data_IF_523467726953
#
_entry.id   IF_523467726953
#
_cell.length_a   1.000
_cell.length_b   1.000
_cell.length_c   1.000
_cell.angle_alpha   90.00
_cell.angle_beta   90.00
_cell.angle_gamma   90.00
#
_symmetry.space_group_name_H-M   'P 1'
#
loop_
_entity.id
_entity.type
_entity.pdbx_description
1 polymer ?
#
# COMPACT_ATOMS: atom_id res chain seq x y z
N UNK A 1 34.95 2.98 -25.46
CA UNK A 1 34.17 3.80 -24.73
C UNK A 1 32.76 4.03 -25.60
N UNK A 2 31.88 3.15 -25.01
CA UNK A 2 30.48 2.90 -25.98
C UNK A 2 29.35 4.15 -25.46
N UNK A 3 29.54 4.83 -26.84
CA UNK A 3 29.06 6.47 -27.15
C UNK A 3 27.23 6.12 -26.41
N UNK A 4 27.50 6.80 -25.22
CA UNK A 4 26.31 6.92 -24.48
C UNK A 4 24.71 7.46 -25.10
N UNK A 5 24.22 6.55 -25.67
CA UNK A 5 22.87 7.59 -26.58
C UNK A 5 21.88 7.77 -25.64
N UNK A 6 21.81 9.15 -25.50
CA UNK A 6 20.74 9.88 -24.56
C UNK A 6 19.33 9.84 -24.94
N UNK A 7 19.23 9.60 -25.86
CA UNK A 7 17.87 9.57 -26.48
C UNK A 7 16.66 8.20 -25.64
N UNK A 8 17.76 7.30 -26.03
CA UNK A 8 16.79 5.97 -25.33
C UNK A 8 17.00 6.03 -23.46
N UNK A 9 17.73 7.20 -22.79
CA UNK A 9 17.95 7.04 -21.88
C UNK A 9 16.27 7.90 -21.24
N UNK A 10 15.99 9.76 -21.93
CA UNK A 10 15.02 10.27 -21.74
C UNK A 10 13.46 9.36 -22.29
N UNK A 11 13.50 8.89 -23.61
CA UNK A 11 12.43 7.87 -23.50
C UNK A 11 11.94 7.27 -22.57
N UNK A 12 12.46 6.65 -22.54
CA UNK A 12 12.77 5.00 -21.30
C UNK A 12 12.00 6.16 -19.86
N UNK A 13 12.92 7.16 -19.22
CA UNK A 13 12.32 7.78 -18.15
C UNK A 13 10.69 8.41 -18.31
N UNK A 14 10.98 9.10 -19.28
CA UNK A 14 9.85 9.36 -19.51
C UNK A 14 8.12 8.89 -19.76
N UNK A 15 8.61 7.82 -20.25
CA UNK A 15 7.86 6.53 -19.95
C UNK A 15 7.42 5.73 -18.50
N UNK A 16 8.16 5.86 -17.81
CA UNK A 16 8.39 5.70 -16.69
C UNK A 16 7.52 6.12 -15.71
N UNK A 17 7.69 7.62 -15.64
CA UNK A 17 7.26 9.01 -15.14
C UNK A 17 5.27 8.91 -15.41
N UNK A 18 5.31 8.83 -16.49
CA UNK A 18 4.37 8.87 -17.13
C UNK A 18 2.74 7.64 -16.48
N UNK A 19 3.61 6.12 -16.19
CA UNK A 19 3.34 5.19 -15.48
C UNK A 19 2.93 5.36 -13.96
N UNK A 20 3.53 6.38 -13.34
CA UNK A 20 3.71 6.51 -12.11
C UNK A 20 2.80 7.52 -12.14
N UNK A 21 2.59 8.77 -12.55
CA UNK A 21 1.22 9.78 -12.33
C UNK A 21 0.40 8.86 -12.75
N UNK A 22 -0.06 8.15 -13.43
CA UNK A 22 -1.29 7.59 -13.79
C UNK A 22 -1.64 6.45 -12.32
N UNK A 23 -0.40 5.76 -11.90
CA UNK A 23 -0.64 4.92 -10.68
C UNK A 23 -1.23 5.89 -9.54
N UNK A 24 -0.43 6.86 -9.20
CA UNK A 24 -0.97 7.55 -7.94
C UNK A 24 -1.84 8.20 -8.19
N UNK A 25 -2.65 8.56 -9.96
CA UNK A 25 -3.85 9.28 -9.89
C UNK A 25 -4.99 8.21 -10.06
N UNK A 26 -4.68 6.38 -9.71
CA UNK A 26 -5.87 6.13 -9.82
C UNK A 26 -6.08 5.67 -8.01
N UNK A 27 -4.35 6.21 -7.32
CA UNK A 27 -4.62 5.49 -5.80
C UNK A 27 -5.51 7.28 -5.49
N UNK A 28 -5.84 8.54 -5.94
CA UNK A 28 -6.34 9.11 -5.36
C UNK A 28 -8.12 9.70 -5.80
N UNK A 29 -8.24 8.26 -6.96
CA UNK A 29 -9.49 8.49 -7.07
C UNK A 29 -9.94 6.94 -6.25
N UNK A 30 -9.24 6.42 -6.25
CA UNK A 30 -9.16 4.99 -5.12
C UNK A 30 -9.99 5.55 -3.79
N UNK A 31 -9.15 6.62 -3.24
CA UNK A 31 -9.23 6.91 -1.98
C UNK A 31 -10.42 7.79 -1.60
N UNK A 32 -10.82 8.20 -2.94
CA UNK A 32 -11.87 9.25 -3.16
C UNK A 32 -13.12 8.34 -3.29
N UNK A 33 -13.29 7.01 -4.21
CA UNK A 33 -14.41 6.29 -3.75
C UNK A 33 -14.92 5.75 -2.40
N UNK A 34 -13.67 5.42 -1.75
CA UNK A 34 -13.17 4.73 -0.16
C UNK A 34 -14.29 5.59 0.74
N UNK A 35 -13.87 6.82 0.35
CA UNK A 35 -14.49 7.73 1.39
C UNK A 35 -16.09 7.86 0.75
N UNK A 36 -16.48 8.06 -0.36
CA UNK A 36 -17.75 8.33 -0.45
C UNK A 36 -18.79 6.74 0.06
N UNK A 37 -17.93 5.09 -0.28
CA UNK A 37 -19.10 4.09 0.15
C UNK A 37 -18.74 3.82 1.76
N UNK A 38 -17.78 4.46 2.50
CA UNK A 38 -17.48 3.88 3.25
C UNK A 38 -18.26 5.38 5.16
N UNK A 39 -18.31 6.92 4.39
CA UNK A 39 -19.02 7.84 4.97
C UNK A 39 -17.94 8.07 5.86
N UNK A 40 -18.20 8.93 6.58
CA UNK A 40 -16.98 9.57 6.85
C UNK A 40 -16.54 9.23 8.00
N UNK A 41 -17.42 8.10 9.18
CA UNK A 41 -16.85 7.72 10.27
C UNK A 41 -16.27 6.47 10.05
N UNK A 42 -16.83 5.73 8.98
CA UNK A 42 -16.39 4.58 8.36
C UNK A 42 -14.42 4.60 7.71
N UNK A 43 -14.51 5.52 6.96
CA UNK A 43 -13.16 6.37 6.50
C UNK A 43 -12.09 6.29 7.37
N UNK A 44 -12.90 7.19 8.87
CA UNK A 44 -11.96 7.29 9.82
C UNK A 44 -10.99 5.72 10.59
N UNK A 45 -11.89 5.37 10.41
CA UNK A 45 -11.72 4.11 10.71
C UNK A 45 -10.87 3.25 10.37
N UNK A 46 -11.14 3.43 8.96
CA UNK A 46 -9.83 2.49 8.36
C UNK A 46 -8.82 3.07 8.20
N UNK A 47 -8.65 4.39 7.76
CA UNK A 47 -7.85 5.21 7.51
C UNK A 47 -6.46 5.13 9.18
N UNK A 48 -7.29 5.11 10.23
CA UNK A 48 -6.18 5.03 11.26
C UNK A 48 -5.52 3.08 11.17
N UNK A 49 -7.02 2.05 11.10
CA UNK A 49 -6.34 1.13 11.30
C UNK A 49 -5.23 0.69 9.70
N UNK A 50 -5.13 1.37 8.50
CA UNK A 50 -3.78 1.42 7.54
C UNK A 50 -2.85 1.56 8.13
N UNK A 51 -2.71 2.54 9.03
CA UNK A 51 -1.40 3.00 9.34
C UNK A 51 -0.72 2.43 9.81
N UNK A 52 -0.76 1.68 10.95
CA UNK A 52 0.24 0.89 11.49
C UNK A 52 0.90 -0.31 10.49
N UNK A 53 0.10 -0.89 9.19
CA UNK A 53 0.92 -1.64 8.31
C UNK A 53 1.98 -0.90 7.39
N UNK A 54 1.44 0.39 6.99
CA UNK A 54 1.52 1.40 6.92
C UNK A 54 3.29 1.93 6.73
N UNK A 55 2.73 2.28 8.24
CA UNK A 55 4.23 2.59 9.18
C UNK A 55 5.54 1.17 9.34
N UNK A 56 4.99 0.03 9.71
CA UNK A 56 5.90 -1.00 9.53
C UNK A 56 6.28 -1.52 7.60
N UNK A 57 5.53 -1.62 6.95
CA UNK A 57 5.82 -1.58 5.59
C UNK A 57 7.09 -0.28 5.34
N UNK A 58 6.74 1.39 5.66
CA UNK A 58 7.94 1.92 5.48
C UNK A 58 9.11 1.95 6.31
N UNK A 59 9.14 1.52 7.50
CA UNK A 59 10.29 1.03 7.98
C UNK A 59 11.03 -0.28 8.16
N UNK A 60 10.47 -1.47 7.91
CA UNK A 60 10.77 -2.54 7.66
C UNK A 60 11.20 -3.29 5.88
N UNK A 61 10.83 -1.73 5.22
CA UNK A 61 11.70 -1.61 3.52
C UNK A 61 12.98 -1.58 3.77
N UNK A 62 13.40 -1.09 4.43
CA UNK A 62 14.95 -0.37 4.94
C UNK A 62 15.68 -0.50 3.89
N UNK A 63 14.91 0.48 2.47
CA UNK A 63 15.92 0.33 1.54
C UNK A 63 16.31 -0.65 1.10
N UNK A 64 15.95 -1.86 1.04
CA UNK A 64 16.08 -3.36 0.19
C UNK A 64 16.00 -2.95 -1.45
N UNK A 65 14.86 -2.31 -1.81
CA UNK A 65 14.27 -1.99 -3.45
C UNK A 65 15.59 -1.26 -3.80
N UNK A 66 16.27 -0.35 -3.45
CA UNK A 66 16.96 0.61 -4.44
C UNK A 66 18.68 -0.36 -3.65
N UNK A 67 18.46 -1.45 -2.86
CA UNK A 67 20.02 -2.25 -2.64
C UNK A 67 19.84 -3.00 -3.58
N UNK A 68 18.78 -3.91 -3.88
CA UNK A 68 18.93 -4.93 -5.29
C UNK A 68 19.10 -4.41 -6.08
N UNK A 69 18.81 -2.67 -6.82
CA UNK A 69 19.10 -2.33 -7.93
C UNK A 69 20.66 -1.81 -7.92
N UNK A 70 21.03 -1.49 -7.11
CA UNK A 70 22.29 -1.33 -6.96
C UNK A 70 23.38 -2.75 -7.39
N UNK A 71 22.99 -3.46 -6.37
CA UNK A 71 23.90 -4.90 -6.32
C UNK A 71 23.79 -5.64 -7.45
N UNK A 72 22.72 -5.84 -8.01
CA UNK A 72 21.95 -6.38 -9.46
C UNK A 72 22.88 -5.65 -11.05
N UNK A 73 22.90 -4.39 -10.92
CA UNK A 73 23.57 -3.64 -12.26
C UNK A 73 25.48 -3.44 -11.67
N UNK A 74 25.60 -3.36 -10.60
CA UNK A 74 27.23 -3.87 -10.11
C UNK A 74 27.62 -4.57 -10.68
N UNK A 75 27.08 -5.95 -10.94
CA UNK A 75 27.06 -7.17 -11.37
C UNK A 75 27.79 -8.32 -9.73
N UNK A 76 27.99 -7.27 -8.82
CA UNK A 76 27.99 -8.21 -7.41
C UNK A 76 27.25 -9.22 -7.39
N UNK A 77 26.45 -9.61 -7.41
CA UNK A 77 25.42 -10.77 -7.38
C UNK A 77 24.68 -11.08 -8.85
N UNK A 78 24.32 -12.63 -8.51
CA UNK A 78 23.74 -12.94 -9.83
C UNK A 78 22.11 -12.80 -9.10
N UNK A 79 21.17 -13.01 -10.38
CA UNK A 79 19.96 -13.02 -10.09
C UNK A 79 19.35 -13.58 -9.11
N UNK A 80 19.82 -14.94 -9.36
CA UNK A 80 19.22 -15.81 -8.27
C UNK A 80 20.11 -15.83 -7.08
N UNK A 81 21.06 -15.16 -6.85
CA UNK A 81 21.51 -14.79 -5.36
C UNK A 81 20.58 -13.68 -4.89
N UNK A 82 20.64 -12.96 -5.78
CA UNK A 82 19.90 -11.41 -4.89
C UNK A 82 18.52 -11.81 -4.82
N UNK A 83 17.97 -12.82 -5.63
CA UNK A 83 16.66 -13.17 -5.17
C UNK A 83 16.18 -14.40 -3.52
N UNK A 84 17.09 -15.04 -3.57
CA UNK A 84 17.47 -16.02 -2.55
C UNK A 84 17.79 -15.34 -1.11
N UNK A 85 18.53 -14.01 -1.06
CA UNK A 85 18.65 -13.01 -0.54
C UNK A 85 17.60 -12.02 -0.08
N UNK A 86 16.59 -11.60 -1.14
CA UNK A 86 15.13 -10.76 -0.80
C UNK A 86 14.38 -11.52 -0.34
N UNK A 87 14.50 -12.90 -0.32
CA UNK A 87 13.35 -13.99 0.13
C UNK A 87 13.64 -14.01 1.60
N UNK A 88 15.05 -14.29 2.29
CA UNK A 88 15.28 -14.36 3.07
C UNK A 88 15.30 -13.30 3.98
N UNK A 89 15.47 -12.02 3.38
CA UNK A 89 15.25 -10.77 4.37
C UNK A 89 13.88 -10.57 4.57
N UNK A 90 12.82 -10.64 3.36
CA UNK A 90 11.32 -10.93 3.71
C UNK A 90 10.66 -11.66 4.57
N UNK A 91 10.95 -12.94 4.59
CA UNK A 91 10.68 -13.97 5.59
C UNK A 91 10.94 -13.23 7.26
N UNK A 92 12.25 -12.85 7.39
CA UNK A 92 12.92 -12.64 8.68
C UNK A 92 12.06 -11.21 9.12
N UNK A 93 11.84 -10.12 8.11
CA UNK A 93 11.47 -9.11 8.08
C UNK A 93 9.52 -9.30 8.12
N UNK A 94 8.85 -9.70 7.71
CA UNK A 94 7.45 -10.13 7.83
C UNK A 94 7.50 -10.93 9.08
N UNK A 95 7.99 -11.67 9.52
CA UNK A 95 7.60 -11.86 11.19
C UNK A 95 7.93 -11.43 11.91
N UNK A 96 9.01 -10.52 12.09
CA UNK A 96 9.28 -9.57 12.77
C UNK A 96 8.28 -8.67 13.05
N UNK A 97 7.78 -7.90 11.68
CA UNK A 97 6.73 -7.09 11.49
C UNK A 97 5.45 -7.24 12.35
N UNK A 98 5.10 -8.56 11.94
CA UNK A 98 3.78 -8.68 12.24
C UNK A 98 4.05 -9.17 14.15
N UNK A 99 5.01 -9.88 14.62
CA UNK A 99 5.55 -10.12 15.93
C UNK A 99 5.29 -8.62 16.48
N UNK A 100 5.87 -7.46 15.70
CA UNK A 100 5.82 -6.15 16.30
C UNK A 100 3.82 -5.47 16.60
N UNK A 101 3.64 -5.98 15.32
CA UNK A 101 2.44 -4.94 14.84
C UNK A 101 1.48 -5.76 15.76
N UNK A 102 1.51 -7.19 15.86
CA UNK A 102 0.31 -7.95 17.15
C UNK A 102 0.70 -7.33 18.54
N UNK A 103 1.65 -6.79 19.09
CA UNK A 103 2.04 -6.61 20.15
C UNK A 103 1.78 -5.28 20.46
N UNK A 104 1.65 -4.31 19.62
CA UNK A 104 1.21 -2.95 19.36
C UNK A 104 -0.21 -2.79 19.89
N UNK A 105 -0.57 -3.69 18.45
CA UNK A 105 -2.37 -3.69 19.17
C UNK A 105 -2.67 -4.31 20.08
N UNK A 106 -1.82 -5.18 20.69
CA UNK A 106 -2.10 -5.69 22.03
C UNK A 106 -2.43 -4.76 23.33
N UNK A 107 -1.12 -4.15 23.10
CA UNK A 107 -0.97 -3.00 24.26
C UNK A 107 -1.26 -2.18 24.47
N UNK A 108 -1.29 -1.63 23.29
CA UNK A 108 -2.06 0.07 23.13
C UNK A 108 -3.32 0.16 22.63
N UNK A 109 -4.16 0.48 23.52
CA UNK A 109 -5.47 0.43 23.48
C UNK A 109 -5.83 2.43 23.16
N UNK A 110 -5.11 3.15 22.93
CA UNK A 110 -5.28 4.63 23.58
C UNK A 110 -4.90 4.73 21.95
N UNK A 111 -3.79 4.55 21.12
CA UNK A 111 -3.48 5.02 19.54
C UNK A 111 -4.81 4.65 18.78
N UNK A 112 -5.62 3.48 19.23
CA UNK A 112 -6.49 2.95 17.98
C UNK A 112 -7.77 3.31 18.46
N UNK A 113 -8.37 3.93 19.45
CA UNK A 113 -9.55 4.06 20.20
C UNK A 113 -10.01 4.61 19.32
N UNK A 114 -11.75 3.81 19.26
CA UNK A 114 -12.61 3.86 18.34
C UNK A 114 -12.42 3.09 17.38
N UNK A 115 -11.61 2.20 16.90
CA UNK A 115 -11.20 1.06 15.80
C UNK A 115 -12.05 -0.07 16.32
N UNK A 116 -12.47 -1.24 15.72
CA UNK A 116 -12.36 -2.85 16.31
C UNK A 116 -11.24 -3.01 16.19
N UNK A 117 -10.79 -4.20 17.15
CA UNK A 117 -9.43 -4.70 17.14
C UNK A 117 -9.29 -5.76 15.91
N UNK A 118 -10.43 -6.12 15.82
CA UNK A 118 -10.71 -7.05 14.38
C UNK A 118 -10.16 -6.85 13.58
N UNK A 119 -10.53 -5.33 12.87
CA UNK A 119 -10.13 -4.93 12.18
C UNK A 119 -8.62 -4.47 11.89
N UNK A 120 -8.05 -4.16 12.95
CA UNK A 120 -6.79 -3.95 13.24
C UNK A 120 -5.88 -5.20 13.04
N UNK A 121 -6.39 -6.67 13.36
CA UNK A 121 -5.72 -7.70 12.86
C UNK A 121 -6.00 -7.91 11.09
N UNK A 122 -7.02 -8.06 11.05
CA UNK A 122 -7.45 -8.30 9.38
C UNK A 122 -6.22 -7.03 8.62
N UNK A 123 -5.99 -5.60 9.35
CA UNK A 123 -5.12 -4.81 8.26
C UNK A 123 -3.83 -5.06 8.57
N UNK A 124 -3.48 -5.63 9.53
CA UNK A 124 -2.00 -6.30 9.96
C UNK A 124 -1.56 -7.29 9.42
N UNK A 125 -2.65 -8.03 8.36
CA UNK A 125 -2.18 -8.89 7.43
C UNK A 125 -1.55 -7.92 5.51
N UNK A 126 -2.31 -7.16 5.52
CA UNK A 126 -1.52 -6.12 4.91
C UNK A 126 -0.65 -6.13 4.13
N UNK A 127 0.54 -6.20 5.92
CA UNK A 127 1.41 -5.66 5.77
C UNK A 127 2.75 -6.72 4.92
N UNK A 128 2.83 -7.60 5.32
CA UNK A 128 3.57 -9.14 4.65
C UNK A 128 3.35 -9.10 2.96
N UNK A 129 2.17 -8.53 2.54
CA UNK A 129 1.85 -8.48 1.03
C UNK A 129 2.77 -7.32 0.77
N UNK A 130 2.49 -6.42 1.31
CA UNK A 130 2.44 -4.80 0.84
C UNK A 130 4.52 -5.15 0.81
N UNK A 131 5.07 -5.56 1.88
CA UNK A 131 6.75 -5.71 2.03
C UNK A 131 6.86 -6.65 0.88
N UNK A 132 6.63 -7.68 0.69
CA UNK A 132 6.71 -8.52 -0.59
C UNK A 132 6.45 -7.69 -1.74
N UNK A 133 5.92 -6.89 -1.89
CA UNK A 133 5.09 -6.00 -3.05
C UNK A 133 6.31 -5.20 -3.23
N UNK A 134 6.77 -4.20 -2.16
CA UNK A 134 7.55 -3.42 -2.06
C UNK A 134 9.37 -4.12 -2.73
N UNK A 135 9.94 -5.42 -2.43
CA UNK A 135 10.56 -6.13 -2.35
C UNK A 135 10.75 -6.43 -4.31
N UNK A 136 9.72 -7.25 -4.54
CA UNK A 136 9.57 -7.88 -5.83
C UNK A 136 9.82 -6.49 -7.06
N UNK A 137 8.63 -5.49 -6.72
CA UNK A 137 8.96 -3.91 -7.42
C UNK A 137 10.33 -3.96 -7.75
N UNK A 138 11.23 -3.72 -6.64
CA UNK A 138 12.80 -3.44 -6.34
C UNK A 138 13.43 -4.13 -7.17
N UNK A 139 13.54 -5.47 -7.15
CA UNK A 139 14.56 -6.65 -7.81
C UNK A 139 13.90 -6.49 -9.33
N UNK A 140 12.31 -6.26 -10.04
CA UNK A 140 12.36 -6.07 -10.75
C UNK A 140 12.50 -4.58 -11.58
N UNK A 141 12.50 -3.73 -10.81
CA UNK A 141 13.38 -2.40 -11.40
C UNK A 141 14.98 -2.39 -11.59
N UNK A 142 15.30 -3.20 -10.97
CA UNK A 142 17.02 -3.56 -11.01
C UNK A 142 17.58 -4.26 -12.82
N UNK A 143 16.32 -5.24 -13.13
CA UNK A 143 16.66 -6.08 -14.31
C UNK A 143 16.41 -5.14 -15.38
N UNK A 144 15.67 -3.76 -15.30
CA UNK A 144 15.03 -2.82 -16.32
C UNK A 144 14.13 -3.51 -17.40
N UNK A 145 13.13 -4.94 -16.57
CA UNK A 145 12.27 -5.56 -17.32
C UNK A 145 11.01 -4.77 -17.18
N UNK A 146 10.62 -3.31 -17.72
CA UNK A 146 10.30 -2.38 -17.76
C UNK A 146 9.00 -3.23 -18.36
N UNK A 147 8.76 -4.35 -18.84
CA UNK A 147 7.11 -4.45 -19.11
C UNK A 147 6.18 -5.04 -17.77
N UNK A 148 7.13 -5.87 -16.86
CA UNK A 148 6.80 -6.67 -15.95
C UNK A 148 6.54 -6.12 -15.04
N UNK A 149 7.23 -4.57 -14.81
CA UNK A 149 7.34 -3.80 -13.73
C UNK A 149 5.80 -3.02 -13.40
N UNK A 150 5.22 -2.85 -15.28
CA UNK A 150 4.12 -1.85 -15.20
C UNK A 150 2.93 -2.98 -14.63
N UNK A 151 3.32 -4.31 -14.73
CA UNK A 151 2.06 -5.29 -14.87
C UNK A 151 1.75 -5.14 -13.15
N UNK A 152 3.08 -5.35 -12.24
CA UNK A 152 3.46 -5.22 -10.74
C UNK A 152 1.97 -3.93 -10.32
N UNK A 153 2.88 -2.79 -10.93
CA UNK A 153 2.36 -1.55 -10.46
C UNK A 153 0.75 -1.56 -10.82
N UNK A 154 0.38 -2.13 -11.98
CA UNK A 154 -1.39 -1.83 -12.03
C UNK A 154 -1.70 -3.13 -11.27
N UNK A 155 -1.28 -4.41 -11.06
CA UNK A 155 -2.38 -5.61 -10.27
C UNK A 155 -2.14 -5.27 -8.86
N UNK A 156 -0.85 -4.41 -8.27
CA UNK A 156 -1.44 -3.96 -7.05
C UNK A 156 -2.47 -3.37 -6.35
N UNK A 157 -2.97 -1.95 -6.44
CA UNK A 157 -4.17 -1.47 -6.59
C UNK A 157 -5.39 -2.11 -6.87
N UNK A 158 -4.98 -2.99 -8.12
CA UNK A 158 -6.36 -3.98 -8.04
C UNK A 158 -7.03 -4.99 -7.11
N UNK A 159 -5.38 -5.63 -6.78
CA UNK A 159 -6.08 -6.24 -5.87
C UNK A 159 -6.03 -5.66 -4.49
N UNK A 160 -5.78 -4.88 -3.59
CA UNK A 160 -6.08 -4.35 -2.70
C UNK A 160 -7.22 -3.65 -3.31
N UNK A 161 -7.94 -3.20 -3.71
CA UNK A 161 -9.48 -3.00 -4.46
C UNK A 161 -10.47 -3.65 -4.03
N UNK A 162 -9.78 -5.32 -4.61
CA UNK A 162 -10.67 -6.68 -4.43
C UNK A 162 -10.51 -7.22 -2.99
N UNK A 163 -9.31 -7.09 -2.64
CA UNK A 163 -9.33 -7.46 -0.90
C UNK A 163 -10.32 -6.11 -0.19
N UNK A 164 -10.27 -4.98 -0.35
CA UNK A 164 -11.12 -4.15 0.62
C UNK A 164 -12.81 -4.29 -0.32
N UNK A 165 -13.30 -4.55 -1.20
CA UNK A 165 -14.84 -5.25 -1.41
C UNK A 165 -15.07 -6.44 -1.02
N UNK A 166 -13.81 -7.21 -1.11
CA UNK A 166 -14.69 -8.56 -0.32
C UNK A 166 -14.58 -8.49 1.06
N UNK A 167 -13.47 -7.46 1.89
CA UNK A 167 -13.41 -7.21 3.12
C UNK A 167 -15.40 -6.06 3.96
N UNK A 168 -15.39 -5.41 2.37
CA UNK A 168 -16.55 -5.04 2.85
C UNK A 168 -17.76 -5.20 2.87
N UNK A 169 -18.05 -6.29 1.98
CA UNK A 169 -19.05 -7.04 1.58
C UNK A 169 -19.12 -8.19 2.41
N UNK A 170 -18.17 -8.54 3.83
CA UNK A 170 -18.51 -9.35 4.73
C UNK A 170 -19.40 -8.22 6.11
N UNK A 171 -18.67 -6.85 5.84
CA UNK A 171 -19.08 -6.40 7.07
C UNK A 171 -20.66 -5.36 6.72
N UNK A 172 -21.04 -5.20 5.67
CA UNK A 172 -21.85 -4.10 4.96
C UNK A 172 -23.25 -4.73 5.61
N UNK A 173 -23.72 -5.61 5.84
CA UNK A 173 -24.63 -6.59 7.10
C UNK A 173 -24.45 -5.43 8.38
N UNK A 174 -23.66 -5.28 8.82
CA UNK A 174 -23.83 -4.59 10.04
C UNK A 174 -23.89 -2.89 10.36
N UNK A 175 -23.01 -2.52 8.94
CA UNK A 175 -23.03 -1.32 8.82
C UNK A 175 -24.35 -0.36 8.78
N UNK A 176 -24.97 -1.12 7.98
CA UNK A 176 -26.46 -0.26 7.27
C UNK A 176 -27.15 -0.20 8.70
N UNK A 177 -27.26 -1.57 9.41
CA UNK A 177 -28.18 -1.55 10.82
C UNK A 177 -27.73 -0.10 11.50
N UNK A 178 -27.05 0.14 11.63
CA UNK A 178 -26.72 0.88 12.85
C UNK A 178 -26.24 2.41 12.86
N UNK A 179 -26.48 3.22 11.34
CA UNK A 179 -26.88 4.24 10.94
C UNK A 179 -27.72 4.13 8.82
N UNK A 180 -29.16 3.90 9.99
CA UNK A 180 -29.97 4.41 8.55
C UNK A 180 -30.27 5.85 8.56
N UNK A 181 -29.96 6.39 7.52
CA UNK A 181 -30.71 7.54 6.95
C UNK A 181 -30.59 8.75 7.65
N UNK A 182 -30.16 9.12 8.91
CA UNK A 182 -30.01 10.29 9.51
C UNK A 182 -29.57 11.33 9.23
N UNK A 183 -28.43 11.39 8.78
CA UNK A 183 -27.60 12.81 8.46
C UNK A 183 -27.71 13.03 6.86
N UNK A 184 -28.61 13.03 6.55
CA UNK A 184 -29.12 13.82 5.22
C UNK A 184 -30.40 15.11 5.14
N UNK A 185 -31.02 15.03 6.51
CA UNK A 185 -31.79 16.37 6.91
C UNK A 185 -30.99 17.81 7.72
N UNK A 186 -30.26 17.71 8.22
CA UNK A 186 -29.80 18.70 9.33
C UNK A 186 -28.42 19.62 8.47
N UNK A 187 -28.49 19.75 7.06
CA UNK A 187 -27.94 20.62 6.38
C UNK A 187 -28.58 21.55 5.56
N UNK A 188 -29.66 22.48 6.32
CA UNK A 188 -30.64 23.38 5.67
C UNK A 188 -30.62 24.54 6.61
N UNK A 189 -30.14 24.63 7.29
CA UNK A 189 -29.80 25.98 8.35
C UNK A 189 -28.20 26.34 8.45
N UNK A 190 -27.23 26.94 7.04
CA UNK A 190 -26.57 27.70 6.99
C UNK A 190 -27.44 29.33 6.71
N UNK A 191 -28.00 29.57 7.64
CA UNK A 191 -28.45 31.04 7.59
C UNK A 191 -27.19 31.90 8.27
N UNK A 192 -26.92 32.36 6.66
CA UNK A 192 -26.58 33.80 6.51
C UNK A 192 -26.62 34.42 7.52
N UNK A 193 -25.39 35.29 8.04
CA UNK A 193 -25.33 36.67 8.55
C UNK A 193 -23.91 37.13 8.62
N UNK A 194 -23.75 38.49 8.48
CA UNK A 194 -22.75 39.28 8.30
C UNK A 194 -21.61 39.01 9.29
#
# INVERSE_FOLDING_TARGET
>A
MKKFSSDHLLSNTLKNIGYQLASSAIQIIMLSLVARIFGPEGNGQYGLAMLLPLLLTTILNLGISPANIYFINSQQLSLSEAWKSTLKLYIILSISGLCIGYSIITYTEVIFSGVPKNLLYLSLLVFPISLLNSFISGFFQATKNFKTLNQITFITPVMTFSFFFSLSGLRFERYQMAYPFRFYLHTHHFSFCL
#
